data_IF_974987213215
#
_entry.id   IF_974987213215
#
_cell.length_a   1.000
_cell.length_b   1.000
_cell.length_c   1.000
_cell.angle_alpha   90.00
_cell.angle_beta   90.00
_cell.angle_gamma   90.00
#
_symmetry.space_group_name_H-M   'P 1'
#
loop_
_entity.id
_entity.type
_entity.pdbx_description
1 polymer ?
#
# COMPACT_ATOMS: atom_id res chain seq x y z
N UNK A 1 -8.58 6.27 -26.98
CA UNK A 1 -7.68 5.89 -26.36
C UNK A 1 -8.24 6.69 -25.26
N UNK A 2 -9.04 5.20 -24.21
CA UNK A 2 -9.55 5.97 -22.69
C UNK A 2 -8.01 5.54 -22.09
N UNK A 3 -8.25 7.29 -21.19
CA UNK A 3 -7.58 7.35 -20.11
C UNK A 3 -7.92 6.95 -19.12
N UNK A 4 -7.65 6.21 -18.23
CA UNK A 4 -8.15 6.07 -16.61
C UNK A 4 -7.65 7.27 -15.99
N UNK A 5 -8.35 7.87 -15.26
CA UNK A 5 -8.12 9.43 -14.58
C UNK A 5 -8.79 9.20 -13.10
N UNK A 6 -9.00 7.97 -12.86
CA UNK A 6 -9.49 6.94 -11.71
C UNK A 6 -7.54 6.58 -10.73
N UNK A 7 -7.56 7.18 -9.91
CA UNK A 7 -6.38 6.80 -8.61
C UNK A 7 -7.07 5.50 -8.57
N UNK A 8 -5.91 4.82 -8.17
CA UNK A 8 -5.88 3.52 -8.07
C UNK A 8 -4.98 3.28 -6.67
N UNK A 9 -5.82 2.91 -5.49
CA UNK A 9 -5.74 3.02 -4.07
C UNK A 9 -5.81 1.06 -3.46
N UNK A 10 -4.21 0.48 -2.97
CA UNK A 10 -4.37 -0.52 -2.63
C UNK A 10 -4.73 -0.57 -0.80
N UNK A 11 -5.66 -1.34 -0.15
CA UNK A 11 -5.60 -1.24 1.16
C UNK A 11 -4.86 -2.56 1.75
N UNK A 12 -4.57 -2.64 2.90
CA UNK A 12 -4.06 -3.92 3.64
C UNK A 12 -3.31 -3.84 4.29
N UNK A 13 -3.64 -4.69 5.57
CA UNK A 13 -3.20 -4.91 6.60
C UNK A 13 -1.52 -5.58 6.63
N UNK A 14 -0.89 -4.99 7.45
CA UNK A 14 0.89 -5.62 7.77
C UNK A 14 1.32 -6.17 8.76
N UNK A 15 2.44 -7.26 8.87
CA UNK A 15 2.56 -7.30 9.93
C UNK A 15 4.19 -7.38 10.04
N UNK A 16 5.15 -6.96 10.90
CA UNK A 16 6.68 -7.28 10.93
C UNK A 16 7.11 -8.26 11.56
N UNK A 17 7.48 -9.10 11.17
CA UNK A 17 8.36 -10.26 12.47
C UNK A 17 9.93 -9.73 12.31
N UNK A 18 10.44 -10.01 13.73
CA UNK A 18 12.11 -9.88 13.57
C UNK A 18 12.09 -11.01 14.62
N UNK A 19 13.34 -11.67 14.07
CA UNK A 19 13.42 -12.76 15.13
C UNK A 19 12.80 -14.26 15.39
N UNK A 20 11.62 -14.33 14.73
CA UNK A 20 10.24 -15.17 14.90
C UNK A 20 9.10 -14.28 15.86
N UNK A 21 9.09 -13.06 16.56
CA UNK A 21 8.76 -12.21 17.04
C UNK A 21 7.78 -10.86 16.13
N UNK A 22 6.29 -10.74 16.47
CA UNK A 22 6.03 -9.65 16.17
C UNK A 22 6.38 -8.70 16.89
N UNK A 23 6.88 -7.63 16.10
CA UNK A 23 7.34 -6.37 16.32
C UNK A 23 6.61 -5.22 15.51
N UNK A 24 5.67 -5.54 14.56
CA UNK A 24 4.92 -4.37 14.50
C UNK A 24 3.62 -4.93 13.74
N UNK A 25 2.58 -4.13 14.03
CA UNK A 25 1.39 -4.51 13.56
C UNK A 25 0.63 -3.28 12.60
N UNK A 26 0.35 -3.33 11.32
CA UNK A 26 -0.11 -2.28 10.68
C UNK A 26 -1.60 -2.70 9.88
N UNK A 27 -2.55 -1.89 10.84
CA UNK A 27 -4.16 -1.92 10.38
C UNK A 27 -4.16 -1.26 9.00
N UNK A 28 -5.21 -1.30 8.15
CA UNK A 28 -5.83 -0.60 7.20
C UNK A 28 -4.45 0.77 6.17
N UNK A 29 -4.07 -0.11 6.10
CA UNK A 29 -2.56 0.51 5.31
C UNK A 29 -3.12 0.62 4.11
N UNK A 30 -3.05 2.27 3.66
CA UNK A 30 -3.71 2.64 2.40
C UNK A 30 -2.63 3.20 1.46
N UNK A 31 -2.03 2.52 -0.12
CA UNK A 31 -1.30 2.39 -0.53
C UNK A 31 -1.84 3.38 -2.02
N UNK A 32 -1.38 4.82 -2.58
CA UNK A 32 -1.90 4.95 -4.11
C UNK A 32 -0.66 4.80 -4.32
N UNK A 33 -1.16 4.08 -6.19
CA UNK A 33 -0.13 4.37 -7.22
C UNK A 33 0.14 5.94 -7.68
N UNK A 34 0.94 6.47 -8.10
CA UNK A 34 0.93 7.49 -8.40
C UNK A 34 2.68 7.07 -9.75
N UNK A 35 1.78 8.11 -10.88
CA UNK A 35 2.62 7.63 -11.77
C UNK A 35 3.40 8.67 -11.86
N UNK A 36 5.12 8.54 -12.20
CA UNK A 36 5.62 9.57 -12.12
C UNK A 36 5.66 10.49 -13.06
N UNK A 37 5.39 11.72 -12.61
CA UNK A 37 4.88 13.34 -13.47
C UNK A 37 6.27 13.24 -13.96
N UNK A 38 7.30 13.29 -14.95
CA UNK A 38 7.80 14.04 -15.84
C UNK A 38 7.33 14.73 -16.89
#
# INVERSE_FOLDING_TARGET
>A
RVIDRKLKIGVANGTVHADGELIYAVKDMKVGLANQEN
#
